data_IF_949833643558
#
_entry.id   IF_949833643558
#
_cell.length_a   1.000
_cell.length_b   1.000
_cell.length_c   1.000
_cell.angle_alpha   90.00
_cell.angle_beta   90.00
_cell.angle_gamma   90.00
#
_symmetry.space_group_name_H-M   'P 1'
#
loop_
_entity.id
_entity.type
_entity.pdbx_description
1 polymer ?
#
# COMPACT_ATOMS: atom_id res chain seq x y z
N UNK A 1 -11.86 -15.26 8.72
CA UNK A 1 -11.68 -14.27 7.92
C UNK A 1 -12.49 -14.35 6.95
N UNK A 2 -13.29 -15.36 6.10
CA UNK A 2 -14.11 -15.51 5.38
C UNK A 2 -15.88 -14.67 6.00
N UNK A 3 -15.48 -13.97 7.74
CA UNK A 3 -16.27 -13.14 7.60
C UNK A 3 -16.47 -12.41 7.63
N UNK A 4 -15.23 -11.61 6.96
CA UNK A 4 -15.40 -10.11 6.47
C UNK A 4 -16.31 -9.48 5.45
N UNK A 5 -15.93 -10.35 4.50
CA UNK A 5 -16.68 -10.01 3.44
C UNK A 5 -18.22 -10.42 3.42
N UNK A 6 -18.54 -11.82 3.87
CA UNK A 6 -20.04 -12.08 4.19
C UNK A 6 -20.75 -11.29 5.06
N UNK A 7 -20.21 -10.79 5.93
CA UNK A 7 -20.64 -9.77 6.94
C UNK A 7 -21.04 -8.47 5.88
N UNK A 8 -20.23 -7.70 5.32
CA UNK A 8 -20.27 -6.63 4.66
C UNK A 8 -21.40 -6.51 3.43
N UNK A 9 -21.21 -7.81 2.63
CA UNK A 9 -22.42 -8.28 2.02
C UNK A 9 -23.60 -8.13 2.75
N UNK A 10 -23.67 -9.37 3.96
CA UNK A 10 -24.90 -9.10 4.38
C UNK A 10 -25.45 -7.42 5.04
N UNK A 11 -24.68 -6.96 5.80
CA UNK A 11 -25.49 -5.26 5.71
C UNK A 11 -25.86 -4.86 5.03
N UNK A 12 -24.65 -5.04 3.49
CA UNK A 12 -25.46 -3.80 1.94
C UNK A 12 -26.58 -4.33 2.53
N UNK A 13 -26.83 -5.73 1.98
CA UNK A 13 -28.28 -5.74 1.83
C UNK A 13 -29.33 -5.12 3.00
N UNK A 14 -29.10 -5.65 4.40
CA UNK A 14 -29.87 -5.22 5.05
C UNK A 14 -30.12 -2.99 4.90
N UNK A 15 -28.98 -2.36 4.82
CA UNK A 15 -28.83 -1.48 4.36
C UNK A 15 -29.75 -0.41 2.97
N UNK A 16 -29.20 -1.47 2.30
CA UNK A 16 -29.73 -1.03 0.79
C UNK A 16 -29.27 0.53 -0.02
N UNK A 17 -28.38 0.96 0.85
CA UNK A 17 -28.22 2.29 0.11
C UNK A 17 -27.03 2.74 -1.16
N UNK A 18 -27.59 3.03 -1.88
CA UNK A 18 -26.26 3.34 -3.09
C UNK A 18 -25.31 3.39 -2.83
N UNK A 19 -24.57 4.60 -1.87
CA UNK A 19 -23.11 4.55 -2.00
C UNK A 19 -22.74 3.49 -0.98
N UNK A 20 -23.57 3.13 -0.29
CA UNK A 20 -22.55 2.04 0.53
C UNK A 20 -22.77 0.59 0.00
N UNK A 21 -23.43 0.63 -1.43
CA UNK A 21 -23.71 -0.52 -2.08
C UNK A 21 -22.44 -0.47 -3.39
N UNK A 22 -21.67 1.04 -3.72
CA UNK A 22 -20.62 1.36 -4.08
C UNK A 22 -18.96 1.00 -3.68
N UNK A 23 -19.15 1.25 -2.50
CA UNK A 23 -17.89 1.04 -1.73
C UNK A 23 -18.09 -0.18 -1.61
N UNK A 24 -19.33 -1.28 -1.34
CA UNK A 24 -18.68 -2.75 -1.11
C UNK A 24 -18.58 -3.53 -2.30
N UNK A 25 -18.74 -2.84 -3.50
CA UNK A 25 -18.52 -3.50 -4.76
C UNK A 25 -16.99 -2.92 -4.81
N UNK A 26 -16.19 -1.53 -4.69
CA UNK A 26 -15.59 -1.73 -4.67
C UNK A 26 -14.36 -2.09 -3.47
N UNK A 27 -14.82 -2.85 -3.21
CA UNK A 27 -13.66 -3.59 -1.73
C UNK A 27 -13.65 -5.24 -2.19
N UNK A 28 -14.84 -5.79 -3.34
CA UNK A 28 -14.94 -6.68 -3.79
C UNK A 28 -14.10 -6.73 -4.99
N UNK A 29 -14.03 -5.95 -5.62
CA UNK A 29 -12.76 -5.45 -7.43
C UNK A 29 -11.48 -5.68 -6.21
N UNK A 30 -11.19 -4.70 -5.95
CA UNK A 30 -9.83 -4.63 -4.63
C UNK A 30 -9.47 -6.15 -3.85
N UNK A 31 -10.31 -6.94 -3.64
CA UNK A 31 -10.11 -7.92 -2.78
C UNK A 31 -10.03 -9.28 -3.72
N UNK A 32 -10.94 -9.58 -5.09
CA UNK A 32 -10.93 -10.17 -6.17
C UNK A 32 -9.61 -10.28 -6.77
N UNK A 33 -8.84 -8.70 -7.49
CA UNK A 33 -7.98 -8.52 -7.65
C UNK A 33 -6.98 -9.14 -7.49
N UNK A 34 -6.65 -8.71 -6.02
CA UNK A 34 -5.39 -9.01 -5.03
C UNK A 34 -5.65 -11.18 -4.82
N UNK A 35 -6.75 -11.19 -4.68
CA UNK A 35 -7.10 -12.85 -4.85
C UNK A 35 -6.38 -13.54 -5.84
N UNK A 36 -6.45 -13.23 -7.22
CA UNK A 36 -6.25 -13.61 -8.35
C UNK A 36 -4.61 -13.39 -8.65
N UNK A 37 -3.77 -12.98 -7.72
CA UNK A 37 -2.51 -11.95 -8.39
C UNK A 37 -2.77 -11.05 -9.36
N UNK A 38 -3.46 -10.03 -9.33
CA UNK A 38 -3.62 -9.29 -10.18
C UNK A 38 -3.48 -7.65 -9.47
N UNK A 39 -3.03 -6.94 -10.16
CA UNK A 39 -3.00 -5.34 -9.97
C UNK A 39 -4.43 -4.20 -10.40
N UNK A 40 -5.21 -3.86 -9.43
CA UNK A 40 -6.28 -2.78 -10.03
C UNK A 40 -5.62 -1.67 -11.12
N UNK A 41 -6.48 -1.64 -11.91
CA UNK A 41 -5.97 -0.65 -13.15
C UNK A 41 -5.41 0.73 -12.85
N UNK A 42 -6.50 1.23 -11.90
CA UNK A 42 -5.88 2.76 -11.51
C UNK A 42 -6.27 2.26 -10.03
N UNK A 43 -5.54 3.44 -9.31
CA UNK A 43 -6.24 3.84 -7.95
C UNK A 43 -7.64 3.51 -7.45
N UNK A 44 -7.80 2.96 -6.17
CA UNK A 44 -9.55 2.37 -6.11
C UNK A 44 -9.89 4.20 -5.31
N UNK A 45 -11.13 3.81 -5.43
CA UNK A 45 -11.78 5.28 -4.33
C UNK A 45 -11.97 4.94 -3.08
N UNK A 46 -12.21 6.38 -2.36
CA UNK A 46 -12.13 6.66 -1.37
C UNK A 46 -13.19 5.44 -0.27
N UNK A 47 -12.75 4.86 0.43
CA UNK A 47 -14.14 4.03 1.13
C UNK A 47 -13.93 4.22 2.77
N UNK A 48 -15.16 4.21 3.37
CA UNK A 48 -15.84 4.64 4.74
C UNK A 48 -16.38 5.99 4.17
N UNK A 49 -17.66 6.45 5.47
CA UNK A 49 -18.44 7.73 4.97
C UNK A 49 -17.44 8.91 6.03
N UNK A 50 -17.97 9.90 5.31
CA UNK A 50 -17.62 11.44 5.84
C UNK A 50 -18.89 11.14 6.96
N UNK A 51 -18.77 12.45 7.89
CA UNK A 51 -19.49 12.87 8.92
C UNK A 51 -20.71 13.08 8.30
N UNK A 52 -20.97 14.34 7.48
CA UNK A 52 -21.86 14.49 6.42
C UNK A 52 -22.78 13.37 5.51
N UNK A 53 -22.02 12.84 4.80
CA UNK A 53 -22.33 11.53 4.06
C UNK A 53 -23.37 10.24 5.03
N UNK A 54 -22.40 10.29 6.28
CA UNK A 54 -23.18 9.69 7.61
C UNK A 54 -24.70 9.48 7.76
N UNK A 55 -24.63 11.09 8.48
CA UNK A 55 -25.26 11.73 8.92
C UNK A 55 -26.88 11.77 7.20
N UNK A 56 -26.44 11.53 6.20
CA UNK A 56 -27.73 11.88 5.20
C UNK A 56 -28.16 10.60 5.12
N UNK A 57 -26.92 9.35 4.83
CA UNK A 57 -27.64 8.19 4.91
C UNK A 57 -28.36 7.59 5.55
N UNK A 58 -28.30 7.95 7.55
CA UNK A 58 -29.09 7.55 8.30
C UNK A 58 -30.39 8.17 8.68
N UNK A 59 -30.64 8.91 7.77
CA UNK A 59 -31.62 9.97 7.81
C UNK A 59 -32.31 8.86 6.53
N UNK A 60 -31.76 8.82 5.69
CA UNK A 60 -32.76 8.11 4.28
C UNK A 60 -32.87 6.82 4.50
N UNK A 61 -31.98 5.98 5.51
CA UNK A 61 -32.40 4.85 5.95
C UNK A 61 -33.39 4.08 7.27
N UNK A 62 -33.33 5.33 7.96
CA UNK A 62 -34.08 5.24 9.23
C UNK A 62 -33.72 4.86 10.47
N UNK A 63 -33.35 5.74 12.16
CA UNK A 63 -32.61 5.80 12.71
C UNK A 63 -32.24 4.11 13.49
N UNK A 64 -33.47 3.73 13.05
CA UNK A 64 -33.05 2.02 13.48
C UNK A 64 -32.08 1.42 12.85
N UNK A 65 -31.71 1.60 11.84
CA UNK A 65 -30.34 1.04 11.20
C UNK A 65 -29.26 1.89 11.79
N UNK A 66 -29.29 1.93 12.32
CA UNK A 66 -27.88 3.49 12.89
C UNK A 66 -26.98 2.15 13.60
N UNK A 67 -26.90 1.32 14.22
CA UNK A 67 -26.41 0.33 14.66
C UNK A 67 -25.30 -0.54 13.15
N UNK A 68 -26.54 -1.30 12.33
CA UNK A 68 -25.75 -1.47 11.17
C UNK A 68 -25.14 -0.54 9.93
N UNK A 69 -25.56 0.46 10.29
CA UNK A 69 -24.53 1.75 9.04
C UNK A 69 -23.36 1.58 9.88
N UNK A 70 -23.35 2.28 11.30
CA UNK A 70 -22.20 2.34 12.29
C UNK A 70 -20.87 0.80 12.28
N UNK A 71 -21.44 -0.48 11.75
CA UNK A 71 -20.24 -1.42 11.80
C UNK A 71 -20.42 -1.56 10.66
N UNK A 72 -20.71 -1.52 9.72
CA UNK A 72 -20.72 -0.92 8.11
C UNK A 72 -19.71 -0.07 7.76
N UNK A 73 -19.65 1.23 8.39
CA UNK A 73 -18.72 2.18 7.73
C UNK A 73 -17.45 1.90 8.65
N UNK A 74 -17.70 1.09 10.01
CA UNK A 74 -16.44 0.64 10.53
C UNK A 74 -15.56 -0.55 9.76
N UNK A 75 -16.19 -1.36 8.84
CA UNK A 75 -15.73 -2.42 8.15
C UNK A 75 -15.53 -2.24 6.81
N UNK A 76 -15.72 -1.00 6.36
CA UNK A 76 -15.20 -0.03 5.02
C UNK A 76 -13.90 0.50 5.33
N UNK A 77 -13.65 1.23 6.51
CA UNK A 77 -12.66 1.84 6.81
C UNK A 77 -11.60 0.78 7.39
N UNK A 78 -12.06 -0.74 7.10
CA UNK A 78 -10.81 -1.86 8.06
C UNK A 78 -10.25 -2.78 7.03
N UNK A 79 -10.31 -2.13 5.68
CA UNK A 79 -10.14 -2.92 4.12
C UNK A 79 -8.29 -3.27 4.59
N UNK A 80 -7.61 -2.17 4.86
CA UNK A 80 -6.24 -2.14 4.96
C UNK A 80 -5.88 -3.52 5.91
N UNK A 81 -6.10 -3.82 6.75
CA UNK A 81 -6.29 -4.18 8.18
C UNK A 81 -6.69 -5.76 7.40
N UNK A 82 -8.16 -5.58 6.90
CA UNK A 82 -7.86 -7.35 6.43
C UNK A 82 -6.98 -7.52 5.12
N UNK A 83 -6.46 -6.58 4.64
CA UNK A 83 -5.70 -7.21 3.46
C UNK A 83 -4.17 -7.67 3.92
N UNK A 84 -3.75 -6.80 5.43
CA UNK A 84 -2.48 -7.23 5.76
C UNK A 84 -2.75 -8.39 6.76
N UNK A 85 -3.48 -9.21 7.16
CA UNK A 85 -4.21 -10.14 8.05
C UNK A 85 -4.26 -11.29 6.79
N UNK A 86 -5.26 -10.84 6.24
CA UNK A 86 -5.18 -11.74 4.76
C UNK A 86 -4.30 -12.46 3.58
N UNK A 87 -3.27 -11.16 3.30
CA UNK A 87 -2.39 -10.83 2.42
C UNK A 87 -0.87 -10.98 2.52
N UNK A 88 -0.76 -10.10 3.61
CA UNK A 88 0.71 -9.92 4.41
C UNK A 88 0.91 -8.50 3.40
N UNK A 89 0.01 -8.09 2.69
CA UNK A 89 0.60 -6.35 2.20
C UNK A 89 -0.30 -5.41 3.03
N UNK A 90 0.33 -4.17 3.01
CA UNK A 90 0.13 -2.98 4.03
C UNK A 90 -0.01 -1.73 2.68
N UNK A 91 0.25 -1.83 1.26
CA UNK A 91 0.22 -0.59 0.32
C UNK A 91 -0.73 -1.48 -0.42
N UNK A 92 -1.28 -0.96 -1.51
CA UNK A 92 -2.79 -1.05 -2.59
C UNK A 92 -1.59 -0.69 -3.99
N UNK A 93 -0.59 -0.73 -4.74
CA UNK A 93 -0.36 -0.48 -6.12
C UNK A 93 -1.65 -0.55 -7.10
N UNK A 94 -1.62 0.27 -7.92
CA UNK A 94 -2.06 0.47 -9.00
C UNK A 94 -1.55 0.46 -10.44
N UNK A 95 -1.98 -0.63 -11.64
CA UNK A 95 -0.96 -0.37 -13.02
C UNK A 95 -0.95 1.02 -13.64
N UNK A 96 -1.63 1.81 -13.28
CA UNK A 96 -1.25 3.35 -13.99
C UNK A 96 -0.41 3.92 -13.23
N UNK A 97 -0.34 3.42 -11.67
CA UNK A 97 0.85 4.31 -10.81
C UNK A 97 2.29 3.21 -11.35
N UNK A 98 2.46 2.02 -11.35
CA UNK A 98 3.62 1.25 -11.95
C UNK A 98 3.69 2.19 -13.02
N UNK A 99 3.21 2.30 -14.16
CA UNK A 99 3.56 2.78 -15.56
C UNK A 99 4.00 4.18 -15.36
N UNK A 100 3.71 4.50 -14.57
CA UNK A 100 3.57 6.24 -14.70
C UNK A 100 4.98 6.27 -13.27
N UNK A 101 5.54 5.21 -12.81
CA UNK A 101 7.06 5.18 -12.63
C UNK A 101 8.11 4.59 -13.28
N UNK A 102 7.70 3.98 -14.09
CA UNK A 102 8.59 3.07 -15.59
C UNK A 102 8.77 4.50 -16.19
N UNK A 103 7.76 5.32 -16.63
CA UNK A 103 7.64 6.50 -17.52
C UNK A 103 9.01 7.45 -17.09
N UNK A 104 8.55 7.56 -15.17
CA UNK A 104 9.47 9.22 -15.30
C UNK A 104 10.89 8.40 -14.81
N UNK A 105 11.41 7.31 -14.39
CA UNK A 105 12.90 6.83 -13.82
C UNK A 105 13.22 5.55 -14.94
N UNK A 106 12.47 5.21 -15.80
CA UNK A 106 12.96 4.12 -17.03
C UNK A 106 13.87 2.94 -16.47
N UNK A 107 13.14 2.29 -15.12
CA UNK A 107 14.16 1.27 -14.33
C UNK A 107 14.43 -0.10 -14.59
N UNK A 108 15.62 -0.51 -15.49
CA UNK A 108 15.64 -1.63 -16.01
C UNK A 108 15.51 -2.88 -14.97
N UNK A 109 16.01 -2.13 -13.41
CA UNK A 109 16.10 -3.20 -12.08
C UNK A 109 15.78 -2.46 -11.08
N UNK A 110 14.25 -2.83 -10.76
CA UNK A 110 13.83 -2.47 -8.96
C UNK A 110 14.60 -3.61 -8.31
N UNK A 111 14.71 -2.71 -6.91
CA UNK A 111 14.46 -3.84 -5.51
C UNK A 111 13.82 -3.16 -4.90
N UNK A 112 12.63 -3.78 -4.45
CA UNK A 112 12.01 -3.77 -3.31
C UNK A 112 12.42 -4.05 -2.32
N UNK A 113 12.83 -3.18 -1.04
CA UNK A 113 12.77 -3.80 0.20
C UNK A 113 11.50 -3.54 1.12
N UNK A 114 11.79 -3.93 2.27
CA UNK A 114 10.30 -4.32 3.09
C UNK A 114 8.94 -4.37 2.49
N UNK A 115 9.08 -5.33 1.41
CA UNK A 115 8.17 -5.65 0.66
C UNK A 115 7.11 -6.30 0.86
N UNK A 116 6.55 -6.97 2.21
CA UNK A 116 5.99 -7.85 2.23
C UNK A 116 5.97 -8.83 1.65
N UNK A 117 4.73 -9.43 1.37
CA UNK A 117 4.39 -10.32 0.47
C UNK A 117 4.87 -9.88 -1.39
N UNK A 118 5.36 -8.79 -1.52
CA UNK A 118 6.06 -8.28 -2.82
C UNK A 118 4.60 -7.96 -3.89
N UNK A 119 3.51 -7.16 -3.25
CA UNK A 119 2.73 -6.85 -4.18
C UNK A 119 3.12 -5.84 -5.02
N UNK A 120 3.79 -4.69 -4.88
CA UNK A 120 4.39 -3.60 -5.46
C UNK A 120 5.85 -4.38 -6.34
N UNK A 121 5.96 -5.55 -6.25
CA UNK A 121 7.28 -6.19 -6.68
C UNK A 121 6.50 -6.67 -7.95
N UNK A 122 5.19 -7.47 -7.95
CA UNK A 122 4.17 -7.88 -9.42
C UNK A 122 3.67 -7.12 -9.84
N UNK A 123 3.80 -5.74 -9.38
CA UNK A 123 3.64 -4.57 -10.18
C UNK A 123 4.26 -4.56 -11.34
N UNK A 124 5.97 -4.27 -10.85
CA UNK A 124 7.06 -4.23 -11.52
C UNK A 124 7.02 -5.37 -12.82
N UNK A 125 6.97 -6.50 -12.57
CA UNK A 125 6.98 -7.74 -12.99
C UNK A 125 5.88 -7.96 -14.32
N UNK A 126 4.91 -7.37 -13.52
CA UNK A 126 3.90 -7.44 -14.77
C UNK A 126 4.44 -6.82 -16.03
N UNK A 127 5.09 -5.84 -15.80
CA UNK A 127 5.51 -4.39 -16.74
C UNK A 127 6.81 -5.06 -17.52
N UNK A 128 7.44 -6.37 -17.05
CA UNK A 128 8.59 -6.32 -17.72
C UNK A 128 9.68 -6.67 -17.02
N UNK A 129 9.30 -5.69 -15.93
CA UNK A 129 10.57 -4.75 -15.61
C UNK A 129 11.79 -5.97 -14.39
N UNK A 130 13.42 -6.00 -14.65
CA UNK A 130 13.52 -7.05 -13.78
C UNK A 130 13.75 -6.74 -12.76
N UNK A 131 12.91 -7.68 -11.37
CA UNK A 131 12.36 -7.38 -9.78
C UNK A 131 13.04 -8.04 -9.20
N UNK A 132 13.59 -7.66 -7.89
CA UNK A 132 13.86 -8.39 -6.60
C UNK A 132 12.71 -7.98 -5.36
N UNK A 133 11.86 -8.49 -4.82
CA UNK A 133 11.69 -8.41 -3.71
C UNK A 133 12.23 -8.69 -2.48
N UNK A 134 12.18 -8.08 -1.40
CA UNK A 134 13.44 -8.45 -0.03
C UNK A 134 12.24 -8.00 1.46
N UNK A 135 12.35 -8.90 2.27
CA UNK A 135 11.28 -8.99 3.78
C UNK A 135 12.36 -9.50 4.44
N UNK A 136 12.29 -8.58 5.58
CA UNK A 136 13.20 -9.60 7.06
C UNK A 136 12.31 -10.55 7.76
N UNK A 137 10.70 -10.90 6.87
CA UNK A 137 9.89 -11.66 7.72
C UNK A 137 9.20 -11.78 8.98
N UNK A 138 9.99 -10.93 9.57
CA UNK A 138 9.81 -10.59 11.08
C UNK A 138 8.19 -10.29 11.46
N UNK A 139 7.19 -9.66 10.51
CA UNK A 139 5.89 -9.73 10.39
C UNK A 139 5.03 -11.20 10.48
N UNK A 140 5.90 -11.79 9.78
CA UNK A 140 5.25 -12.84 9.42
C UNK A 140 5.42 -14.53 10.20
N UNK A 141 5.98 -13.87 11.00
CA UNK A 141 6.52 -15.32 12.44
C UNK A 141 5.43 -15.52 13.43
N UNK A 142 4.63 -14.40 13.42
CA UNK A 142 2.82 -14.63 13.93
C UNK A 142 2.02 -14.64 12.60
N UNK A 143 2.52 -15.01 11.47
CA UNK A 143 0.91 -14.80 10.38
C UNK A 143 1.05 -15.98 9.38
N UNK A 144 0.29 -16.77 9.17
CA UNK A 144 0.55 -17.24 8.28
C UNK A 144 0.48 -17.02 6.89
N UNK A 145 0.46 -15.87 6.72
CA UNK A 145 0.19 -15.07 5.56
C UNK A 145 1.55 -14.84 4.66
N UNK A 146 2.37 -14.67 5.23
CA UNK A 146 3.84 -14.60 5.12
C UNK A 146 4.25 -15.75 4.26
N UNK A 147 3.87 -17.01 4.34
CA UNK A 147 4.17 -18.29 3.96
C UNK A 147 3.45 -18.10 1.94
N UNK A 148 2.88 -17.02 1.61
CA UNK A 148 2.41 -17.24 0.18
C UNK A 148 2.47 -15.38 -0.43
N UNK A 149 3.74 -15.37 -0.31
CA UNK A 149 4.36 -14.06 -1.08
C UNK A 149 3.65 -14.21 -2.64
N UNK A 150 3.45 -12.84 -3.40
CA UNK A 150 2.62 -12.51 -4.62
C UNK A 150 3.74 -13.18 -5.95
N UNK A 151 5.15 -12.69 -5.92
CA UNK A 151 6.39 -13.53 -6.26
C UNK A 151 7.34 -13.75 -5.66
N UNK A 152 8.47 -14.67 -5.73
CA UNK A 152 9.53 -14.73 -4.64
C UNK A 152 9.84 -13.29 -3.83
N UNK A 153 10.23 -14.05 -2.78
CA UNK A 153 10.85 -12.77 -1.96
C UNK A 153 11.79 -13.31 -0.70
N UNK A 154 13.30 -12.82 -1.19
CA UNK A 154 14.38 -13.26 -0.85
C UNK A 154 14.38 -12.77 0.87
N UNK A 155 14.94 -13.62 1.96
CA UNK A 155 14.98 -13.33 3.28
C UNK A 155 15.87 -12.59 3.37
N UNK A 156 15.92 -11.32 3.50
CA UNK A 156 17.22 -10.20 3.79
C UNK A 156 16.45 -8.68 4.47
N UNK A 157 16.67 -8.43 5.18
CA UNK A 157 16.39 -7.23 5.69
C UNK A 157 17.07 -6.09 4.59
N UNK A 158 16.36 -5.02 5.10
CA UNK A 158 17.11 -4.08 4.26
C UNK A 158 18.33 -3.03 3.94
N UNK A 159 18.86 -3.28 4.77
CA UNK A 159 20.38 -3.29 4.35
C UNK A 159 21.02 -3.92 4.04
N UNK A 160 21.12 -5.20 3.87
CA UNK A 160 21.40 -6.68 3.54
C UNK A 160 21.32 -6.28 2.41
N UNK A 161 20.34 -6.44 2.08
CA UNK A 161 19.06 -6.44 0.31
C UNK A 161 20.01 -4.99 -0.50
N UNK A 162 19.90 -3.78 0.07
CA UNK A 162 20.69 -2.77 -0.69
C UNK A 162 22.22 -3.07 -0.42
N UNK A 163 22.75 -3.67 0.43
CA UNK A 163 24.13 -4.01 0.19
C UNK A 163 24.35 -4.87 -0.99
N UNK A 164 23.58 -5.83 -1.12
CA UNK A 164 23.87 -6.99 -2.54
C UNK A 164 23.44 -7.09 -3.82
N UNK A 165 22.47 -5.86 -3.25
CA UNK A 165 21.47 -5.95 -5.04
C UNK A 165 22.02 -4.40 -5.26
N UNK A 166 23.37 -3.79 -5.86
CA UNK A 166 24.12 -3.01 -5.78
C UNK A 166 23.91 -2.24 -7.59
N UNK A 167 23.20 -2.97 -7.92
CA UNK A 167 22.63 -3.37 -9.41
C UNK A 167 21.36 -2.77 -9.96
N UNK A 168 20.93 -2.61 -8.90
CA UNK A 168 19.29 -1.51 -8.87
C UNK A 168 19.19 -0.51 -9.31
N UNK A 169 18.37 -0.06 -10.30
CA UNK A 169 18.10 1.78 -10.90
C UNK A 169 17.24 1.95 -10.23
N UNK A 170 16.23 1.31 -9.54
CA UNK A 170 15.27 2.10 -8.55
C UNK A 170 15.23 1.31 -7.22
N UNK A 171 14.68 1.60 -6.33
CA UNK A 171 15.21 1.33 -4.66
C UNK A 171 13.71 1.69 -4.07
N UNK A 172 12.72 0.90 -3.79
CA UNK A 172 11.36 0.79 -3.30
C UNK A 172 11.61 0.47 -2.12
N UNK A 173 11.16 1.35 -0.76
CA UNK A 173 10.64 1.06 -0.03
C UNK A 173 9.28 1.30 0.54
N UNK A 174 8.70 -0.30 0.68
CA UNK A 174 7.21 -0.35 0.66
C UNK A 174 6.72 -0.21 2.14
N UNK A 175 6.37 0.57 2.68
CA UNK A 175 5.82 0.24 4.19
C UNK A 175 7.11 0.31 5.56
N UNK A 176 7.82 1.44 5.62
CA UNK A 176 8.60 1.06 6.72
C UNK A 176 8.09 1.34 7.98
N UNK A 177 8.07 0.53 9.01
CA UNK A 177 7.81 0.50 10.49
C UNK A 177 7.90 1.90 11.36
N UNK A 178 6.55 2.52 11.60
CA UNK A 178 7.41 3.78 12.08
C UNK A 178 7.99 3.78 13.86
N UNK A 179 7.95 2.40 13.92
CA UNK A 179 8.93 2.18 15.32
C UNK A 179 10.01 1.91 15.62
N UNK A 180 11.05 1.66 14.82
CA UNK A 180 12.18 1.53 14.22
C UNK A 180 12.50 2.94 13.52
N UNK A 181 14.45 2.73 13.47
CA UNK A 181 14.65 3.62 12.46
C UNK A 181 15.17 2.87 11.13
N UNK A 182 14.71 1.99 11.08
CA UNK A 182 15.34 1.29 9.96
C UNK A 182 15.61 2.39 8.27
N UNK A 183 14.47 3.11 8.23
CA UNK A 183 14.34 3.91 7.38
C UNK A 183 15.97 4.53 7.08
N UNK A 184 16.09 5.52 8.24
CA UNK A 184 17.05 6.18 8.46
C UNK A 184 18.93 5.19 7.64
N UNK A 185 18.63 4.34 8.35
CA UNK A 185 19.60 3.30 7.89
C UNK A 185 19.33 3.16 6.31
N UNK A 186 18.47 2.79 6.14
CA UNK A 186 18.07 2.64 4.73
C UNK A 186 18.88 3.71 3.72
N UNK A 187 18.45 4.81 3.91
CA UNK A 187 18.87 6.29 3.35
C UNK A 187 20.44 5.96 3.32
N UNK A 188 21.06 5.54 4.58
CA UNK A 188 22.61 5.62 4.71
C UNK A 188 23.35 4.90 3.88
N UNK A 189 22.55 3.49 3.51
CA UNK A 189 23.13 2.39 3.16
C UNK A 189 23.25 2.29 1.56
N UNK A 190 21.95 2.76 1.36
CA UNK A 190 21.44 3.63 -0.35
C UNK A 190 22.50 4.77 -0.94
N UNK A 191 22.49 5.79 -0.10
CA UNK A 191 23.78 6.48 -0.22
C UNK A 191 25.20 6.00 -0.53
N UNK A 192 25.62 4.84 0.34
CA UNK A 192 26.74 3.77 0.52
C UNK A 192 27.05 3.45 -0.54
N UNK A 193 26.14 2.75 -0.83
CA UNK A 193 26.44 1.44 -1.69
C UNK A 193 25.74 0.96 -3.17
N UNK A 194 24.40 2.40 -3.28
CA UNK A 194 23.62 2.37 -4.44
C UNK A 194 23.02 3.99 -4.45
N UNK A 195 24.24 4.84 -4.71
CA UNK A 195 24.29 6.43 -4.79
C UNK A 195 23.41 6.81 -6.34
N UNK A 196 23.78 5.50 -7.39
CA UNK A 196 23.20 5.95 -8.85
C UNK A 196 21.25 5.78 -8.79
N UNK A 197 21.02 4.95 -7.52
CA UNK A 197 19.81 4.69 -8.04
C UNK A 197 18.87 5.39 -7.47
N UNK A 198 17.62 4.97 -7.95
CA UNK A 198 16.83 6.08 -7.43
C UNK A 198 15.79 5.86 -6.00
N UNK A 199 15.53 6.10 -4.79
CA UNK A 199 15.43 5.81 -3.69
C UNK A 199 13.54 5.98 -3.35
N UNK A 200 13.10 5.74 -3.74
CA UNK A 200 11.28 5.81 -3.20
C UNK A 200 11.07 5.21 -1.49
N UNK A 201 10.04 6.05 -1.17
CA UNK A 201 9.41 5.31 0.09
C UNK A 201 7.72 5.13 -0.22
N UNK A 202 6.96 4.66 -0.18
CA UNK A 202 5.78 4.51 -0.18
C UNK A 202 5.14 4.97 1.61
N UNK A 203 4.64 5.07 1.88
CA UNK A 203 3.49 5.78 3.07
C UNK A 203 2.99 6.98 3.24
N UNK A 204 2.60 7.19 4.44
CA UNK A 204 2.45 8.37 5.09
C UNK A 204 3.30 9.16 5.75
N UNK A 205 3.31 10.71 5.46
CA UNK A 205 4.37 11.86 5.84
C UNK A 205 3.07 11.86 7.65
N UNK A 206 4.40 11.59 8.43
CA UNK A 206 3.91 12.35 10.39
C UNK A 206 2.77 11.41 10.98
N UNK A 207 2.42 9.79 9.50
CA UNK A 207 1.79 9.17 10.45
C UNK A 207 2.08 7.87 10.56
N UNK A 208 1.31 6.50 9.54
CA UNK A 208 1.24 5.73 9.82
C UNK A 208 2.83 4.81 9.44
N UNK A 209 3.78 5.39 9.05
CA UNK A 209 4.91 4.63 8.60
C UNK A 209 5.83 5.75 8.51
N UNK A 210 7.25 4.81 8.63
CA UNK A 210 8.21 5.29 9.21
C UNK A 210 8.67 6.04 10.12
N UNK A 211 9.54 6.19 10.81
CA UNK A 211 10.16 6.75 11.75
C UNK A 211 9.94 8.85 11.66
N UNK A 212 9.30 9.24 13.07
CA UNK A 212 9.08 10.53 13.14
C UNK A 212 10.57 11.37 12.83
N UNK A 213 11.90 10.80 12.68
CA UNK A 213 13.36 11.35 13.03
C UNK A 213 13.77 11.30 11.55
N UNK A 214 12.59 10.30 10.40
CA UNK A 214 13.33 9.74 8.74
C UNK A 214 12.24 11.10 8.35
N UNK A 215 10.84 11.80 8.50
CA UNK A 215 10.04 12.85 7.88
C UNK A 215 10.66 13.79 8.01
N UNK A 216 11.39 14.46 9.57
CA UNK A 216 12.32 15.37 10.01
C UNK A 216 13.57 15.83 9.63
N UNK A 217 14.23 14.85 9.39
CA UNK A 217 15.51 14.55 8.96
C UNK A 217 16.29 14.65 7.18
N UNK A 218 15.08 14.06 6.59
CA UNK A 218 15.08 13.83 5.04
C UNK A 218 14.72 15.06 4.53
N UNK A 219 15.44 15.00 3.24
CA UNK A 219 14.81 16.04 1.88
C UNK A 219 14.35 15.34 0.94
N UNK A 220 13.30 15.84 1.10
CA UNK A 220 12.25 15.10 0.19
C UNK A 220 12.60 15.99 -1.39
N UNK A 221 12.56 15.25 -2.50
CA UNK A 221 12.08 15.94 -4.08
C UNK A 221 10.89 16.45 -4.55
N UNK A 222 10.64 17.50 -4.85
CA UNK A 222 8.54 17.79 -5.15
C UNK A 222 9.27 18.53 -6.64
N UNK A 223 9.64 17.45 -7.59
CA UNK A 223 9.81 17.50 -8.78
C UNK A 223 8.32 17.21 -9.33
N UNK A 224 8.19 17.71 -10.79
CA UNK A 224 7.16 17.08 -11.25
C UNK A 224 6.85 15.32 -11.40
N UNK A 225 8.25 14.61 -11.45
CA UNK A 225 8.19 13.47 -11.93
C UNK A 225 7.03 12.87 -10.52
N UNK A 226 7.19 13.36 -9.36
CA UNK A 226 6.94 12.86 -8.10
C UNK A 226 5.44 13.06 -8.29
N UNK A 227 4.70 14.53 -8.33
CA UNK A 227 3.74 15.19 -8.66
C UNK A 227 2.58 14.10 -10.07
N UNK A 228 3.49 13.94 -10.75
CA UNK A 228 2.63 12.82 -11.79
C UNK A 228 2.69 11.60 -11.39
N UNK A 229 3.53 10.94 -10.51
CA UNK A 229 3.41 9.32 -9.68
C UNK A 229 2.17 9.38 -8.83
N UNK A 230 2.30 10.87 -7.75
CA UNK A 230 1.45 10.92 -6.76
C UNK A 230 -0.28 11.37 -7.19
N UNK A 231 -0.19 11.93 -8.47
CA UNK A 231 -1.59 11.80 -9.15
C UNK A 231 -2.48 10.66 -9.51
N UNK A 232 -0.92 9.93 -9.46
CA UNK A 232 -2.08 8.26 -10.02
C UNK A 232 -2.44 7.32 -8.69
N UNK A 233 -1.16 7.43 -7.79
CA UNK A 233 -1.55 6.89 -6.67
C UNK A 233 -2.24 7.26 -4.92
N UNK A 234 -3.46 6.74 -4.88
CA UNK A 234 -4.43 7.23 -3.73
C UNK A 234 -4.88 6.47 -3.46
N UNK A 235 -4.77 6.88 -1.88
CA UNK A 235 -5.27 5.89 -1.15
C UNK A 235 -6.96 5.48 -0.71
N UNK A 236 -7.11 4.69 -0.57
CA UNK A 236 -8.56 3.79 -0.18
C UNK A 236 -9.20 4.14 1.17
N UNK A 237 -8.53 4.67 1.97
CA UNK A 237 -8.63 4.69 3.39
C UNK A 237 -8.41 5.95 4.13
N UNK A 238 -8.26 6.20 5.18
CA UNK A 238 -7.83 7.89 5.41
C UNK A 238 -6.13 7.63 6.29
N UNK A 239 -5.69 6.80 5.49
CA UNK A 239 -3.92 6.99 5.65
C UNK A 239 -3.47 7.71 4.34
N UNK A 240 -2.93 8.82 4.54
CA UNK A 240 -2.50 9.52 3.01
C UNK A 240 -0.95 8.70 2.54
N UNK A 241 -1.09 7.54 2.21
CA UNK A 241 -0.28 7.22 1.36
C UNK A 241 0.43 7.91 0.04
N UNK A 242 1.63 8.48 0.05
CA UNK A 242 2.25 8.81 -1.40
C UNK A 242 3.84 8.24 -1.49
N UNK A 243 4.11 8.22 -2.67
CA UNK A 243 6.04 8.01 -2.65
C UNK A 243 6.48 9.08 -3.10
N UNK A 244 7.54 9.57 -1.74
CA UNK A 244 8.31 10.16 -1.87
C UNK A 244 10.01 9.91 -2.50
N UNK A 245 10.28 10.58 -2.87
CA UNK A 245 11.67 10.56 -3.73
C UNK A 245 12.52 11.11 -2.34
N UNK A 246 13.46 10.45 -1.74
CA UNK A 246 14.52 11.09 -1.22
C UNK A 246 15.44 11.31 -1.42
N UNK A 247 15.92 12.74 -1.59
CA UNK A 247 17.14 13.37 -2.43
C UNK A 247 18.80 13.14 -1.80
N UNK A 248 19.44 12.78 -2.77
CA UNK A 248 20.97 12.24 -2.68
C UNK A 248 21.79 13.47 -1.69
#
# INVERSE_FOLDING_TARGET
MTDYLSKLALLNKQISHPQVTTQVKEINQIVNAISARELLKKAPVPLGLLPDQYEQILEDIGTEKSQQLKITNKLLNSLRQFLSLRYGIWSVPNLATIQQIQDEFHPKQVLEIMAGNAYWSLGFKTLGIDTIATDSNEWAKTSQTGSSPFIPVFDYDAISAIRRFTQADLILCSWAPNFTKDDLNVVQNWQKYNPHATLLFVGEKDGATNSPDFWHKQLFSHSAAITRINDTFKSFDFIDEQIFQVKQ
#
